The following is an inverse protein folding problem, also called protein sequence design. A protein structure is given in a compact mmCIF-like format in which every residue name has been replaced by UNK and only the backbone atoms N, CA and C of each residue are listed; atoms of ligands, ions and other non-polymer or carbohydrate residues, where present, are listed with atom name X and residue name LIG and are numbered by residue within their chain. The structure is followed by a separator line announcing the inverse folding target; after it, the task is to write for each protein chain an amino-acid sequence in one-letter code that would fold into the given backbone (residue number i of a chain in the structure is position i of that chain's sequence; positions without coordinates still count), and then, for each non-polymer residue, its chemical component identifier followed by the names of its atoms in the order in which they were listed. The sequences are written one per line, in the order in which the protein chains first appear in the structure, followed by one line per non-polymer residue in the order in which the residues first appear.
data_IF_433655630640
#
_entry.id   IF_433655630640
#
_cell.length_a   1.000
_cell.length_b   1.000
_cell.length_c   1.000
_cell.angle_alpha   90.00
_cell.angle_beta   90.00
_cell.angle_gamma   90.00
#
_symmetry.space_group_name_H-M   'P 1'
#
loop_
_entity.id
_entity.type
_entity.pdbx_description
1 polymer ?
#
# COMPACT_ATOMS: atom_id res chain seq x y z
N UNK A 1 -1.52 20.89 -16.07
CA UNK A 1 -1.87 20.13 -14.50
C UNK A 1 -3.39 19.80 -14.11
N UNK A 2 -4.06 18.79 -13.47
CA UNK A 2 -5.52 18.44 -13.14
C UNK A 2 -5.67 18.58 -11.48
N UNK A 3 -6.54 19.80 -11.38
CA UNK A 3 -6.33 19.69 -9.60
C UNK A 3 -7.78 19.04 -9.46
N UNK A 4 -8.09 18.45 -8.05
CA UNK A 4 -9.15 18.26 -7.71
C UNK A 4 -9.27 18.51 -6.32
N UNK A 5 -10.68 19.58 -5.51
CA UNK A 5 -10.63 19.56 -4.44
C UNK A 5 -11.82 18.97 -4.03
N UNK A 6 -11.22 18.18 -3.01
CA UNK A 6 -12.16 17.12 -1.99
C UNK A 6 -12.67 17.98 -0.58
N UNK A 7 -14.06 18.34 -0.67
CA UNK A 7 -14.25 19.49 0.13
C UNK A 7 -15.49 18.11 1.22
N UNK A 8 -15.85 19.09 2.68
CA UNK A 8 -16.51 18.09 3.17
C UNK A 8 -16.22 16.23 3.77
N UNK A 9 -14.68 16.46 3.60
CA UNK A 9 -14.03 15.13 4.07
C UNK A 9 -14.37 15.18 5.89
N UNK A 10 -14.83 13.75 6.44
CA UNK A 10 -14.88 13.84 7.52
C UNK A 10 -13.73 13.85 8.38
N UNK A 11 -13.91 14.07 9.77
CA UNK A 11 -12.50 14.66 10.27
C UNK A 11 -11.83 13.09 10.57
N UNK A 12 -12.58 12.00 11.19
CA UNK A 12 -12.12 11.04 11.50
C UNK A 12 -11.51 10.28 10.04
N UNK A 13 -11.83 10.32 8.87
CA UNK A 13 -11.77 10.03 7.91
C UNK A 13 -10.11 10.69 7.23
N UNK A 14 -9.98 12.13 7.28
CA UNK A 14 -8.88 13.16 7.63
C UNK A 14 -7.89 12.26 8.05
N UNK A 15 -8.00 11.84 9.36
CA UNK A 15 -7.24 11.51 10.35
C UNK A 15 -6.17 10.16 10.24
N UNK A 16 -7.27 9.30 9.39
CA UNK A 16 -7.34 7.56 9.15
C UNK A 16 -6.16 7.92 7.98
N UNK A 17 -6.29 8.94 7.26
CA UNK A 17 -5.59 9.25 5.90
C UNK A 17 -3.92 10.14 6.24
N UNK A 18 -3.66 10.84 7.34
CA UNK A 18 -2.53 11.18 7.72
C UNK A 18 -1.78 10.13 8.38
N UNK A 19 -2.49 9.76 9.45
CA UNK A 19 -2.10 7.97 9.87
C UNK A 19 -1.40 7.22 8.64
N UNK A 20 -2.14 7.27 7.75
CA UNK A 20 -1.73 6.36 6.87
C UNK A 20 -0.61 6.77 5.72
N UNK A 21 -0.77 8.13 5.78
CA UNK A 21 0.48 8.81 5.12
C UNK A 21 1.44 9.26 5.77
N UNK A 22 1.80 9.33 6.96
CA UNK A 22 3.04 8.87 7.93
C UNK A 22 3.51 7.75 8.07
N UNK A 23 2.52 6.67 8.08
CA UNK A 23 3.08 5.61 8.06
C UNK A 23 3.93 5.12 6.80
N UNK A 24 3.41 5.27 5.75
CA UNK A 24 4.24 5.54 4.37
C UNK A 24 5.04 6.34 4.00
N UNK A 25 5.59 6.89 4.61
CA UNK A 25 6.27 8.20 4.47
C UNK A 25 5.91 9.51 3.47
N UNK A 26 4.89 9.47 3.21
CA UNK A 26 4.45 10.08 2.25
C UNK A 26 3.44 11.55 2.33
N UNK A 27 3.52 12.41 1.24
CA UNK A 27 2.51 13.76 2.29
C UNK A 27 1.14 12.94 1.72
N UNK A 28 0.07 13.76 2.62
CA UNK A 28 -1.45 13.51 2.26
C UNK A 28 -1.73 13.90 0.81
N UNK A 29 -1.68 14.14 0.07
CA UNK A 29 -2.02 14.37 -1.31
C UNK A 29 -1.67 13.37 -2.40
N UNK A 30 0.09 12.61 -1.70
CA UNK A 30 0.46 11.68 -2.57
C UNK A 30 -0.11 10.35 -2.29
N UNK A 31 -1.03 10.58 -0.68
CA UNK A 31 -1.69 8.97 -0.08
C UNK A 31 -2.91 8.70 -0.65
N UNK A 32 -3.72 10.47 -1.09
CA UNK A 32 -4.92 10.32 -1.46
C UNK A 32 -5.12 9.86 -3.19
N UNK A 33 -3.36 10.47 -3.92
CA UNK A 33 -3.46 9.74 -5.42
C UNK A 33 -3.14 8.39 -5.48
N UNK A 34 -2.69 8.01 -4.34
CA UNK A 34 -1.93 6.34 -4.17
C UNK A 34 -3.83 5.85 -4.14
N UNK A 35 -4.72 6.32 -3.00
CA UNK A 35 -5.80 5.77 -2.90
C UNK A 35 -6.61 5.71 -3.97
N UNK A 36 -6.69 6.76 -4.69
CA UNK A 36 -7.38 6.96 -6.07
C UNK A 36 -6.78 6.04 -7.29
N UNK A 37 -5.29 5.54 -7.50
CA UNK A 37 -4.88 4.91 -8.57
C UNK A 37 -5.40 3.16 -8.23
N UNK A 38 -5.08 3.00 -6.69
CA UNK A 38 -5.25 1.99 -6.22
C UNK A 38 -7.14 1.33 -6.31
N UNK A 39 -7.96 2.57 -6.36
CA UNK A 39 -9.30 1.94 -6.86
C UNK A 39 -9.69 1.62 -7.88
N UNK A 40 -9.19 2.75 -9.05
CA UNK A 40 -9.30 2.86 -10.64
C UNK A 40 -8.52 1.65 -10.88
N UNK A 41 -7.14 1.70 -11.02
CA UNK A 41 -6.07 0.30 -11.64
C UNK A 41 -7.02 -1.03 -11.34
N UNK A 42 -7.47 -1.25 -10.10
CA UNK A 42 -7.92 -2.66 -10.01
C UNK A 42 -9.04 -3.39 -10.57
N UNK A 43 -9.85 -2.43 -11.30
CA UNK A 43 -11.36 -2.60 -11.98
C UNK A 43 -12.27 -2.76 -10.72
N UNK A 44 -12.14 -3.02 -9.21
CA UNK A 44 -12.38 -3.90 -8.16
C UNK A 44 -13.79 -2.90 -7.79
N UNK A 45 -14.88 -3.00 -8.34
CA UNK A 45 -16.20 -2.79 -8.18
C UNK A 45 -15.54 -3.23 -6.34
N UNK A 46 -16.43 -1.65 -5.55
CA UNK A 46 -15.94 -2.06 -4.03
C UNK A 46 -16.56 -3.02 -3.30
N UNK A 47 -17.99 -2.96 -3.57
CA UNK A 47 -18.74 -4.28 -3.54
C UNK A 47 -18.46 -5.83 -2.91
N UNK A 48 -16.99 -5.84 -3.97
CA UNK A 48 -16.46 -7.09 -3.93
C UNK A 48 -15.60 -7.18 -3.51
N UNK A 49 -14.90 -6.97 -2.40
CA UNK A 49 -13.74 -7.21 -1.27
C UNK A 49 -14.03 -8.11 -0.60
N UNK A 50 -14.57 -9.57 -0.75
CA UNK A 50 -14.31 -10.53 0.14
C UNK A 50 -13.26 -11.19 -0.04
N UNK A 51 -12.28 -10.72 0.21
CA UNK A 51 -11.09 -11.77 0.49
C UNK A 51 -11.35 -12.46 1.56
N UNK A 52 -11.71 -13.67 1.21
CA UNK A 52 -12.00 -14.46 2.07
C UNK A 52 -10.20 -15.18 2.96
N UNK A 53 -10.46 -15.81 4.03
CA UNK A 53 -9.20 -16.19 4.66
C UNK A 53 -8.68 -17.47 3.96
N UNK A 54 -9.14 -18.20 2.89
CA UNK A 54 -8.34 -18.85 2.18
C UNK A 54 -7.53 -18.24 1.41
N UNK A 55 -8.23 -17.26 0.46
CA UNK A 55 -7.23 -16.62 -0.09
C UNK A 55 -6.19 -15.75 -0.02
N UNK A 56 -6.37 -15.17 1.68
CA UNK A 56 -5.17 -14.27 2.89
C UNK A 56 -3.88 -16.15 2.62
N UNK A 57 -4.40 -17.51 3.33
CA UNK A 57 -3.68 -18.28 3.01
C UNK A 57 -2.71 -18.44 2.14
N UNK A 58 -3.49 -18.64 0.86
CA UNK A 58 -3.11 -19.03 -0.54
C UNK A 58 -1.89 -17.83 -0.69
N UNK A 59 -2.18 -16.57 -0.69
CA UNK A 59 -1.15 -15.22 -0.68
C UNK A 59 0.23 -15.60 0.06
N UNK A 60 0.03 -15.78 1.30
CA UNK A 60 0.84 -16.28 2.26
C UNK A 60 1.62 -17.37 1.93
N UNK A 61 1.09 -18.55 1.57
CA UNK A 61 2.07 -19.73 0.98
C UNK A 61 2.78 -19.32 -0.41
N UNK A 62 2.15 -18.51 -0.98
CA UNK A 62 2.86 -18.41 -2.74
C UNK A 62 4.21 -17.08 -1.77
N UNK A 63 3.78 -16.27 -0.90
CA UNK A 63 4.85 -15.34 -0.80
C UNK A 63 5.92 -16.17 0.03
N UNK A 64 5.67 -16.85 0.92
CA UNK A 64 6.43 -18.27 1.55
C UNK A 64 7.78 -18.73 0.53
N UNK A 65 7.34 -19.53 -0.21
CA UNK A 65 7.83 -19.94 -1.13
C UNK A 65 8.65 -19.45 -1.95
N UNK A 66 8.32 -17.82 -2.41
CA UNK A 66 9.23 -17.47 -3.16
C UNK A 66 10.19 -16.89 -2.79
N UNK A 67 10.07 -16.17 -1.58
CA UNK A 67 11.10 -15.72 -0.32
C UNK A 67 12.38 -17.04 -0.15
N UNK A 68 11.61 -18.45 0.10
CA UNK A 68 12.59 -19.18 0.64
C UNK A 68 13.33 -20.00 -0.73
N UNK A 69 12.77 -19.75 -1.86
CA UNK A 69 13.79 -20.09 -2.86
C UNK A 69 14.74 -18.79 -3.11
N UNK A 70 14.67 -18.15 -2.03
CA UNK A 70 15.55 -17.02 -2.65
C UNK A 70 16.70 -16.31 -1.43
N UNK A 71 16.31 -17.85 -0.68
CA UNK A 71 17.05 -17.27 0.82
C UNK A 71 18.89 -17.67 0.75
N UNK A 72 19.57 -17.59 -0.51
CA UNK A 72 20.42 -17.57 -0.54
C UNK A 72 20.97 -16.38 -0.46
N UNK A 73 20.53 -15.53 -0.81
CA UNK A 73 21.09 -13.55 -0.02
C UNK A 73 20.13 -13.11 0.22
N UNK A 74 20.02 -13.64 1.67
CA UNK A 74 19.80 -12.51 2.67
C UNK A 74 19.57 -11.30 2.90
N UNK A 75 18.73 -10.20 2.53
CA UNK A 75 18.61 -9.05 2.70
C UNK A 75 19.49 -8.22 3.34
N UNK A 76 20.26 -7.81 3.23
CA UNK A 76 21.27 -7.18 3.88
C UNK A 76 20.57 -6.15 4.92
N UNK A 77 20.80 -5.93 5.94
CA UNK A 77 20.63 -4.25 6.63
C UNK A 77 20.82 -3.26 5.68
N UNK A 78 21.79 -3.39 5.31
CA UNK A 78 22.05 -1.73 3.98
C UNK A 78 20.85 -1.63 3.29
N UNK A 79 20.42 -2.97 2.32
CA UNK A 79 19.82 -2.95 0.95
C UNK A 79 18.34 -2.54 1.79
N UNK A 80 18.01 -3.33 3.01
CA UNK A 80 16.66 -2.61 3.49
C UNK A 80 16.53 -1.17 4.00
N UNK A 81 17.69 -0.44 4.45
CA UNK A 81 17.74 1.13 4.77
C UNK A 81 17.72 1.58 3.57
N UNK A 82 18.30 1.36 2.34
CA UNK A 82 18.55 2.01 1.10
C UNK A 82 16.84 2.37 0.73
N UNK A 83 15.94 0.62 0.49
CA UNK A 83 14.94 0.93 -0.12
C UNK A 83 13.84 1.50 0.86
N UNK A 84 14.13 1.77 2.08
CA UNK A 84 13.48 2.57 3.18
C UNK A 84 13.69 4.53 2.68
N UNK A 85 15.24 4.67 2.25
CA UNK A 85 15.55 5.58 2.18
C UNK A 85 14.93 6.46 0.38
N UNK A 86 15.03 5.37 -0.41
CA UNK A 86 14.55 5.92 -2.00
C UNK A 86 12.99 5.52 -2.03
N UNK A 87 12.51 5.19 -0.76
CA UNK A 87 10.59 5.19 -0.86
C UNK A 87 10.08 4.28 -1.73
N UNK A 88 9.20 4.08 -1.92
CA UNK A 88 8.07 3.21 -2.42
C UNK A 88 7.65 4.20 -4.01
N UNK A 89 8.21 3.80 -5.31
CA UNK A 89 7.45 4.38 -6.59
C UNK A 89 5.86 5.12 -6.51
#
# INVERSE_FOLDING_TARGET
MKSITISNIPHELYGKIEERAKANNRSVNTEIIACLEHATATGRDPVKIQTTPADILKQAQYIRKHIRAHNQDMLSNTEIRQAINQGRP
#
